data_IF_095976713595
#
_entry.id   IF_095976713595
#
_cell.length_a   1.000
_cell.length_b   1.000
_cell.length_c   1.000
_cell.angle_alpha   90.00
_cell.angle_beta   90.00
_cell.angle_gamma   90.00
#
_symmetry.space_group_name_H-M   'P 1'
#
loop_
_entity.id
_entity.type
_entity.pdbx_description
1 polymer ?
#
# COMPACT_ATOMS: atom_id res chain seq x y z
N UNK A 1 -4.79 15.64 -11.90
CA UNK A 1 -5.47 14.31 -12.09
C UNK A 1 -5.76 13.86 -10.03
N UNK A 2 -6.73 13.50 -9.21
CA UNK A 2 -6.78 13.11 -7.94
C UNK A 2 -6.36 11.60 -8.34
N UNK A 3 -5.16 11.84 -7.45
CA UNK A 3 -4.91 11.09 -6.66
C UNK A 3 -5.22 10.40 -5.07
N UNK A 4 -5.72 9.50 -4.34
CA UNK A 4 -5.73 9.20 -3.42
C UNK A 4 -4.43 8.63 -2.71
N UNK A 5 -3.57 8.69 -1.48
CA UNK A 5 -2.73 7.86 -1.09
C UNK A 5 -3.09 7.20 0.33
N UNK A 6 -2.69 6.09 0.06
CA UNK A 6 -3.30 4.77 0.91
C UNK A 6 -2.29 4.11 1.58
N UNK A 7 -2.04 4.19 3.34
CA UNK A 7 -0.66 3.70 3.62
C UNK A 7 -2.14 2.13 4.65
N UNK A 8 -1.24 1.20 3.81
CA UNK A 8 -1.51 -0.22 4.65
C UNK A 8 -0.88 -0.44 5.67
N UNK A 9 -1.87 0.05 6.97
CA UNK A 9 -1.48 -0.54 8.11
C UNK A 9 -1.97 -1.66 8.81
N UNK A 10 -2.67 -2.30 8.18
CA UNK A 10 -3.50 -3.35 8.34
C UNK A 10 -2.29 -4.69 8.38
N UNK A 11 -2.74 -5.86 9.59
CA UNK A 11 -1.64 -7.09 9.23
C UNK A 11 -1.41 -7.02 10.40
N UNK A 12 -1.58 -8.76 10.82
CA UNK A 12 -0.92 -9.57 12.41
C UNK A 12 0.67 -9.45 12.32
N UNK A 13 0.92 -8.27 12.61
CA UNK A 13 2.61 -7.99 12.85
C UNK A 13 3.12 -8.97 13.92
N UNK A 14 3.26 -10.37 13.51
CA UNK A 14 3.46 -11.56 14.70
C UNK A 14 4.82 -11.48 15.01
N UNK A 15 5.68 -11.17 14.16
CA UNK A 15 6.90 -11.42 14.29
C UNK A 15 7.25 -9.69 15.07
N UNK A 16 6.53 -8.59 14.99
CA UNK A 16 7.04 -7.06 15.54
C UNK A 16 6.34 -7.24 17.21
N UNK A 17 5.41 -8.21 17.77
CA UNK A 17 5.21 -7.93 19.00
C UNK A 17 3.83 -7.32 19.29
N UNK A 18 4.00 -6.35 18.53
CA UNK A 18 3.11 -5.37 18.71
C UNK A 18 2.28 -4.49 17.11
N UNK A 19 1.43 -3.92 17.48
CA UNK A 19 1.04 -2.67 16.32
C UNK A 19 2.86 -2.61 15.28
N UNK A 20 2.80 -2.63 14.59
CA UNK A 20 3.85 -2.45 14.07
C UNK A 20 3.92 -0.81 13.10
N UNK A 21 2.35 -0.51 13.24
CA UNK A 21 2.24 0.78 12.38
C UNK A 21 2.49 2.04 13.63
N UNK A 22 2.37 1.84 14.44
CA UNK A 22 2.42 2.97 15.98
C UNK A 22 3.70 2.68 16.49
N UNK A 23 4.97 2.13 15.87
CA UNK A 23 6.32 1.31 15.99
C UNK A 23 7.14 3.30 15.90
N UNK A 24 7.86 3.67 16.52
CA UNK A 24 8.44 4.85 16.45
C UNK A 24 9.94 4.61 15.74
N UNK A 25 9.96 5.55 14.68
CA UNK A 25 11.44 5.38 14.09
C UNK A 25 11.53 7.09 14.51
N UNK A 26 12.86 7.30 15.17
CA UNK A 26 12.63 8.46 15.69
C UNK A 26 11.79 8.69 17.17
N UNK A 27 10.74 10.12 16.68
CA UNK A 27 10.07 10.55 17.29
C UNK A 27 8.86 10.36 16.39
N UNK A 28 8.72 9.70 15.67
CA UNK A 28 7.57 9.62 14.95
C UNK A 28 7.10 7.76 14.23
N UNK A 29 5.87 7.71 14.55
CA UNK A 29 5.17 6.44 14.16
C UNK A 29 5.62 6.31 13.17
N UNK A 30 5.90 4.46 12.15
CA UNK A 30 5.96 4.51 11.25
C UNK A 30 5.08 4.70 9.94
N UNK A 31 4.00 4.48 10.41
CA UNK A 31 2.43 5.03 9.68
C UNK A 31 2.98 6.43 9.11
N UNK A 32 3.44 7.52 9.93
CA UNK A 32 3.46 8.65 9.63
C UNK A 32 4.71 9.03 8.56
N UNK A 33 5.61 8.21 8.93
CA UNK A 33 6.82 8.37 7.63
C UNK A 33 6.13 8.19 5.88
N UNK A 34 5.60 6.88 6.36
CA UNK A 34 4.72 6.46 5.22
C UNK A 34 3.71 6.91 4.53
N UNK A 35 3.06 7.90 5.23
CA UNK A 35 1.83 9.28 4.97
C UNK A 35 2.53 10.34 4.49
N UNK A 36 3.56 10.69 5.25
CA UNK A 36 4.62 11.89 4.70
C UNK A 36 5.56 11.90 3.30
N UNK A 37 5.56 10.29 2.64
CA UNK A 37 6.25 10.15 1.39
C UNK A 37 5.18 10.14 0.45
N UNK A 38 3.95 9.81 0.59
CA UNK A 38 2.92 10.39 -0.25
C UNK A 38 2.08 11.70 -0.07
N UNK A 39 2.29 12.27 0.60
CA UNK A 39 1.50 13.44 0.87
C UNK A 39 1.83 14.55 -0.49
N UNK A 40 2.91 14.82 -0.97
CA UNK A 40 3.63 15.12 -2.23
C UNK A 40 2.71 15.20 -3.36
N UNK A 41 2.19 13.46 -3.55
CA UNK A 41 1.76 13.31 -4.81
C UNK A 41 0.09 13.09 -4.58
N UNK A 42 -0.07 13.01 -3.84
CA UNK A 42 -2.00 12.87 -3.25
C UNK A 42 -2.55 13.91 -3.25
N UNK A 43 -3.99 14.01 -3.39
CA UNK A 43 -5.15 14.94 -2.90
C UNK A 43 -5.22 14.50 -1.78
N UNK A 44 -5.42 13.90 -1.03
CA UNK A 44 -5.43 13.31 0.34
C UNK A 44 -4.86 11.52 0.15
N UNK A 45 -4.47 12.03 1.68
CA UNK A 45 -4.16 10.46 2.03
C UNK A 45 -4.60 9.61 3.73
N UNK A 46 -4.99 8.31 3.21
CA UNK A 46 -5.89 7.70 4.25
C UNK A 46 -4.53 6.68 4.72
N UNK A 47 -5.08 6.27 5.80
CA UNK A 47 -4.69 4.66 6.56
C UNK A 47 -5.74 4.19 6.02
N UNK A 48 -5.34 2.49 5.78
CA UNK A 48 -5.78 1.60 5.38
C UNK A 48 -5.68 0.49 6.32
N UNK A 49 -6.60 0.02 7.50
CA UNK A 49 -6.77 -0.64 8.11
C UNK A 49 -6.63 -0.11 9.75
N UNK A 50 -6.67 -0.83 10.97
CA UNK A 50 -7.01 -0.42 11.87
C UNK A 50 -8.36 0.03 12.40
N UNK A 51 -8.25 0.64 13.60
CA UNK A 51 -9.64 1.23 14.46
C UNK A 51 -10.37 2.28 13.66
N UNK A 52 -9.61 3.45 13.46
CA UNK A 52 -9.80 3.97 12.60
C UNK A 52 -9.80 4.85 11.30
N UNK A 53 -8.85 3.67 10.51
CA UNK A 53 -8.84 3.26 9.12
C UNK A 53 -9.97 3.20 8.22
N UNK A 54 -9.26 3.41 7.09
CA UNK A 54 -10.52 2.68 6.00
C UNK A 54 -10.96 1.00 6.16
N UNK A 55 -11.49 0.06 6.38
CA UNK A 55 -11.87 -0.60 6.36
C UNK A 55 -10.87 -1.57 5.01
N UNK A 56 -10.70 -2.74 5.27
CA UNK A 56 -10.27 -3.73 3.85
C UNK A 56 -11.21 -4.55 3.41
N UNK A 57 -11.51 -5.06 2.49
CA UNK A 57 -12.39 -5.22 1.58
C UNK A 57 -12.08 -6.99 1.15
N UNK A 58 -13.54 -7.54 1.31
CA UNK A 58 -14.48 -7.32 1.36
C UNK A 58 -14.68 -7.59 3.00
N UNK A 59 -13.32 -8.33 3.33
CA UNK A 59 -13.87 -8.82 5.21
C UNK A 59 -12.20 -8.56 5.47
N UNK A 60 -12.54 -8.08 6.79
CA UNK A 60 -10.57 -8.11 7.57
C UNK A 60 -9.42 -9.79 6.85
N UNK A 61 -8.30 -9.76 7.25
CA UNK A 61 -7.76 -10.65 7.76
C UNK A 61 -7.20 -11.36 5.85
N UNK A 62 -7.62 -9.89 4.71
CA UNK A 62 -7.02 -11.06 3.34
C UNK A 62 -5.69 -11.01 2.75
N UNK A 63 -5.06 -10.15 3.68
CA UNK A 63 -4.28 -9.44 3.49
C UNK A 63 -3.28 -8.08 2.46
N UNK A 64 -2.62 -8.02 1.80
CA UNK A 64 -2.55 -6.47 1.26
C UNK A 64 -3.68 -6.30 0.37
N UNK A 65 -4.27 -7.32 -0.45
CA UNK A 65 -5.25 -7.13 -1.49
C UNK A 65 -6.71 -7.07 -0.77
N UNK A 66 -6.51 -7.07 0.46
CA UNK A 66 -7.85 -6.72 1.19
C UNK A 66 -7.64 -5.03 1.74
N UNK A 67 -6.76 -4.91 1.73
CA UNK A 67 -6.54 -3.26 1.95
C UNK A 67 -6.52 -2.77 0.92
N UNK A 68 -5.78 -2.86 -0.44
CA UNK A 68 -6.19 -2.35 -1.41
C UNK A 68 -7.15 -2.26 -1.93
N UNK A 69 -8.07 -2.93 -1.41
CA UNK A 69 -9.56 -3.49 -2.38
C UNK A 69 -10.71 -2.46 -1.16
N UNK A 70 -10.03 -2.24 0.25
CA UNK A 70 -10.94 -1.30 0.48
C UNK A 70 -10.43 0.27 0.50
N UNK A 71 -9.43 0.75 0.09
CA UNK A 71 -8.67 1.88 -0.52
C UNK A 71 -9.64 2.14 -1.94
N UNK A 72 -9.33 1.24 -2.81
CA UNK A 72 -9.94 1.55 -4.33
C UNK A 72 -11.43 1.80 -3.96
N UNK A 73 -12.05 0.96 -3.10
CA UNK A 73 -13.55 1.57 -2.81
C UNK A 73 -14.11 2.82 -2.23
N UNK A 74 -13.08 3.28 -1.49
CA UNK A 74 -12.97 5.07 -0.87
C UNK A 74 -12.82 5.51 -1.88
N UNK A 75 -11.86 5.57 -2.53
CA UNK A 75 -11.15 5.76 -3.74
C UNK A 75 -12.77 6.31 -4.74
N UNK A 76 -13.32 5.31 -5.00
CA UNK A 76 -14.64 5.21 -6.12
C UNK A 76 -15.45 6.04 -5.63
N UNK A 77 -15.85 5.57 -3.84
CA UNK A 77 -16.87 6.37 -3.37
C UNK A 77 -16.61 7.98 -3.03
N UNK A 78 -15.30 8.26 -3.22
CA UNK A 78 -14.95 10.04 -3.35
C UNK A 78 -14.50 10.22 -4.01
N UNK A 79 -14.66 10.05 -5.21
CA UNK A 79 -14.30 10.43 -6.70
C UNK A 79 -12.63 10.85 -7.33
N UNK A 80 -12.06 10.18 -6.50
CA UNK A 80 -10.55 10.09 -7.25
C UNK A 80 -10.35 8.61 -8.02
N UNK A 81 -9.85 8.84 -8.99
CA UNK A 81 -9.21 8.47 -10.31
C UNK A 81 -8.19 7.28 -9.84
N UNK A 82 -7.35 7.47 -8.99
CA UNK A 82 -6.04 6.34 -8.64
C UNK A 82 -6.49 6.16 -7.35
N UNK A 83 -5.38 5.31 -6.79
CA UNK A 83 -4.82 5.18 -5.55
C UNK A 83 -3.14 4.52 -5.60
N UNK A 84 -2.72 5.63 -4.86
CA UNK A 84 -1.46 4.88 -4.89
C UNK A 84 -1.05 4.24 -3.59
N UNK A 85 -0.56 3.43 -3.20
CA UNK A 85 -0.66 2.20 -1.86
C UNK A 85 1.38 2.27 -1.93
N UNK A 86 1.25 2.39 -0.30
CA UNK A 86 2.52 2.27 0.37
C UNK A 86 2.40 1.47 1.59
N UNK A 87 2.93 -0.07 1.55
CA UNK A 87 3.23 -0.43 3.08
C UNK A 87 3.35 0.67 4.59
N UNK A 88 3.27 0.34 5.35
CA UNK A 88 3.69 1.23 6.44
C UNK A 88 5.11 0.68 7.59
N UNK A 89 5.29 -0.30 6.32
CA UNK A 89 7.04 -0.70 6.74
C UNK A 89 7.72 -0.12 6.16
N UNK A 90 7.30 0.62 4.99
CA UNK A 90 8.71 1.60 4.14
C UNK A 90 8.43 3.38 4.64
N UNK A 91 9.44 3.44 5.29
CA UNK A 91 9.66 4.22 5.50
C UNK A 91 10.15 5.43 5.00
N UNK A 92 11.05 5.50 4.31
CA UNK A 92 11.75 5.49 3.07
C UNK A 92 11.47 5.04 1.70
N UNK A 93 11.55 5.59 1.29
CA UNK A 93 12.10 5.03 -0.27
C UNK A 93 13.08 5.18 -0.95
N UNK A 94 13.63 4.94 -2.23
CA UNK A 94 14.60 5.54 -3.06
C UNK A 94 13.98 6.78 -3.85
N UNK A 95 14.63 7.59 -3.93
CA UNK A 95 14.26 9.03 -4.95
C UNK A 95 14.06 8.40 -6.14
N UNK A 96 12.95 9.18 -7.04
CA UNK A 96 12.17 8.73 -8.34
C UNK A 96 11.37 7.70 -8.49
N UNK A 97 11.43 6.59 -7.23
CA UNK A 97 10.93 5.92 -7.81
C UNK A 97 8.93 6.11 -7.20
N UNK A 98 8.59 6.60 -6.86
CA UNK A 98 7.00 6.93 -6.88
C UNK A 98 7.06 7.75 -8.22
N UNK A 99 8.23 8.51 -8.55
CA UNK A 99 7.46 9.48 -9.80
C UNK A 99 7.74 8.57 -11.29
N UNK A 100 8.70 7.18 -11.03
CA UNK A 100 7.90 6.01 -12.17
C UNK A 100 7.14 5.51 -12.10
N UNK A 101 6.22 5.46 -11.32
CA UNK A 101 5.60 4.18 -10.76
C UNK A 101 4.63 5.39 -11.53
N UNK A 102 4.06 6.90 -11.08
CA UNK A 102 3.17 7.28 -11.56
C UNK A 102 3.22 8.02 -12.92
N UNK A 103 4.17 7.54 -13.70
CA UNK A 103 4.10 7.63 -15.17
C UNK A 103 3.62 6.81 -16.08
N UNK A 104 3.29 5.13 -15.18
CA UNK A 104 2.03 3.84 -16.09
C UNK A 104 1.18 3.63 -14.77
N UNK A 105 -0.29 3.23 -15.86
CA UNK A 105 -1.19 2.65 -14.89
C UNK A 105 -1.67 1.63 -15.69
N UNK A 106 -2.12 0.35 -15.20
CA UNK A 106 -1.50 0.17 -13.80
C UNK A 106 -0.44 -0.16 -13.35
N UNK A 107 0.75 -0.23 -12.61
CA UNK A 107 1.99 0.13 -12.41
C UNK A 107 1.95 -0.06 -10.63
N UNK A 108 3.33 -1.06 -10.50
CA UNK A 108 3.44 -1.62 -8.99
C UNK A 108 5.08 -1.55 -9.11
N UNK A 109 6.11 -1.26 -7.84
CA UNK A 109 6.86 -1.61 -7.65
C UNK A 109 7.49 -3.14 -7.57
N UNK A 110 8.19 -4.05 -8.45
CA UNK A 110 8.51 -5.28 -8.89
C UNK A 110 9.32 -6.26 -7.43
N UNK A 111 10.13 -4.53 -5.92
CA UNK A 111 10.92 -5.69 -5.18
C UNK A 111 9.67 -5.02 -3.83
N UNK A 112 9.16 -4.37 -3.68
CA UNK A 112 7.45 -4.46 -3.10
C UNK A 112 6.60 -4.01 -3.59
N UNK A 113 5.66 -5.09 -3.86
CA UNK A 113 4.52 -5.30 -4.59
C UNK A 113 3.50 -4.90 -3.90
N UNK A 114 3.34 -4.24 -2.67
CA UNK A 114 2.26 -3.28 -1.91
C UNK A 114 2.50 -1.66 -2.53
N UNK A 115 3.26 -1.05 -2.79
CA UNK A 115 3.74 0.25 -3.28
C UNK A 115 3.48 0.25 -5.14
N UNK A 116 2.06 0.54 -5.16
CA UNK A 116 2.07 0.50 -6.11
C UNK A 116 0.81 1.84 -6.88
N UNK A 117 0.65 1.46 -8.27
CA UNK A 117 -0.49 3.05 -8.59
C UNK A 117 -1.89 2.09 -9.35
N UNK A 118 -3.05 2.51 -8.76
CA UNK A 118 -4.09 1.82 -9.35
C UNK A 118 -5.39 2.71 -9.50
N UNK A 119 -5.54 2.19 -10.84
CA UNK A 119 -7.05 3.32 -10.85
C UNK A 119 -8.32 2.04 -10.46
N UNK A 120 -9.12 3.22 -9.78
CA UNK A 120 -9.88 3.33 -8.86
C UNK A 120 -11.10 2.21 -9.67
N UNK A 121 -11.23 2.41 -11.20
CA UNK A 121 -11.95 1.67 -11.57
C UNK A 121 -11.67 -0.13 -11.42
N UNK A 122 -10.69 -0.40 -11.10
CA UNK A 122 -10.06 -1.68 -10.62
C UNK A 122 -10.91 -2.34 -9.45
N UNK A 123 -11.63 -1.83 -8.69
CA UNK A 123 -12.40 -2.23 -7.44
C UNK A 123 -12.99 -3.52 -7.54
N UNK A 124 -14.00 -3.75 -8.61
CA UNK A 124 -15.04 -4.41 -9.26
C UNK A 124 -14.05 -5.37 -9.26
N UNK A 125 -13.21 -5.73 -10.04
CA UNK A 125 -12.25 -6.63 -10.85
C UNK A 125 -11.46 -7.33 -9.88
N UNK A 126 -10.93 -6.70 -8.25
CA UNK A 126 -10.40 -6.97 -7.20
C UNK A 126 -10.96 -7.72 -6.53
N UNK A 127 -12.10 -6.85 -5.96
CA UNK A 127 -13.14 -7.79 -5.02
C UNK A 127 -13.69 -9.49 -5.61
N UNK A 128 -13.77 -9.38 -7.20
CA UNK A 128 -13.99 -10.73 -7.74
C UNK A 128 -12.49 -11.30 -7.92
N UNK A 129 -11.55 -11.12 -7.94
CA UNK A 129 -10.28 -12.13 -7.58
C UNK A 129 -10.27 -12.35 -6.26
N UNK A 130 -10.60 -11.73 -5.29
CA UNK A 130 -10.58 -12.26 -3.86
C UNK A 130 -11.71 -13.29 -3.45
N UNK A 131 -12.84 -12.98 -4.12
CA UNK A 131 -14.04 -13.77 -4.27
C UNK A 131 -13.59 -15.10 -4.45
N UNK A 132 -12.76 -15.52 -6.09
CA UNK A 132 -12.26 -16.67 -6.24
C UNK A 132 -10.86 -17.43 -5.38
N UNK A 133 -10.72 -16.85 -4.17
CA UNK A 133 -10.05 -17.57 -3.31
C UNK A 133 -8.36 -18.07 -3.70
N UNK A 134 -8.09 -18.15 -4.83
CA UNK A 134 -7.08 -19.34 -5.33
C UNK A 134 -5.70 -18.16 -5.26
N UNK A 135 -5.76 -17.11 -5.70
CA UNK A 135 -3.95 -16.48 -5.45
C UNK A 135 -4.81 -14.78 -4.51
N UNK A 136 -4.15 -14.67 -3.24
CA UNK A 136 -4.29 -13.55 -2.37
C UNK A 136 -3.26 -12.67 -2.52
N UNK A 137 -1.68 -13.11 -3.45
CA UNK A 137 -0.68 -12.37 -3.54
C UNK A 137 -1.22 -11.28 -4.31
N UNK A 138 -0.47 -9.74 -3.77
CA UNK A 138 -0.48 -8.75 -4.42
C UNK A 138 0.26 -9.15 -6.24
N UNK A 139 1.35 -9.71 -6.34
CA UNK A 139 1.58 -10.38 -7.77
C UNK A 139 1.01 -11.16 -8.42
N UNK A 140 0.56 -12.08 -7.83
CA UNK A 140 -0.80 -12.93 -8.73
C UNK A 140 -1.94 -11.86 -9.34
N UNK A 141 -2.12 -10.81 -8.35
CA UNK A 141 -3.28 -10.29 -9.08
C UNK A 141 -2.04 -8.85 -9.80
N UNK A 142 -1.47 -8.64 -9.65
CA UNK A 142 -0.97 -7.47 -10.70
C UNK A 142 -0.87 -8.40 -11.86
N UNK A 143 0.01 -9.59 -12.03
CA UNK A 143 -0.67 -10.54 -13.15
C UNK A 143 -1.71 -10.82 -13.75
N UNK A 144 -2.89 -10.88 -13.41
CA UNK A 144 -4.22 -10.99 -13.59
C UNK A 144 -4.76 -9.53 -14.14
N UNK A 145 -4.08 -8.40 -13.75
CA UNK A 145 -4.38 -7.17 -14.31
C UNK A 145 -3.63 -6.81 -15.20
N UNK A 146 -2.36 -7.01 -15.87
CA UNK A 146 -1.44 -6.64 -16.64
C UNK A 146 -0.62 -5.43 -16.01
N UNK A 147 -0.59 -5.21 -14.98
CA UNK A 147 -0.04 -4.07 -14.17
C UNK A 147 1.72 -4.30 -14.71
N UNK A 148 2.42 -2.80 -14.76
CA UNK A 148 3.32 -2.50 -15.03
C UNK A 148 4.47 -2.93 -14.01
N UNK A 149 5.91 -4.18 -14.05
CA UNK A 149 6.45 -4.01 -12.92
C UNK A 149 7.59 -2.77 -12.74
N UNK A 150 7.62 -2.03 -12.24
CA UNK A 150 8.73 -1.00 -12.15
C UNK A 150 9.94 -1.17 -11.31
N UNK A 151 11.28 -1.04 -11.60
CA UNK A 151 12.08 -1.72 -10.86
C UNK A 151 12.50 -0.76 -9.97
N UNK A 152 12.44 -1.04 -8.68
CA UNK A 152 13.58 0.26 -7.60
C UNK A 152 14.81 0.72 -8.33
N UNK A 153 15.59 1.58 -8.08
CA UNK A 153 16.85 2.25 -8.36
C UNK A 153 18.03 1.82 -7.51
N UNK A 154 17.43 1.25 -5.86
CA UNK A 154 17.77 1.26 -4.65
C UNK A 154 17.14 0.23 -3.93
N UNK A 155 17.79 -1.05 -3.30
CA UNK A 155 17.27 -1.32 -2.07
C UNK A 155 16.00 -0.94 -1.73
N UNK A 156 14.65 -1.13 -1.42
CA UNK A 156 14.30 -0.58 -0.30
C UNK A 156 14.07 -1.01 1.07
N UNK A 157 14.46 -0.60 2.22
CA UNK A 157 14.31 -0.47 3.48
C UNK A 157 13.06 -1.06 3.87
N UNK A 158 12.59 -2.34 4.39
CA UNK A 158 11.31 -2.85 5.04
C UNK A 158 11.60 -3.26 6.34
N UNK A 159 11.10 -2.46 7.53
CA UNK A 159 11.23 -2.62 8.61
C UNK A 159 10.04 -3.98 9.14
N UNK A 160 10.40 -5.30 9.25
CA UNK A 160 9.82 -6.16 9.80
C UNK A 160 10.24 -6.82 10.83
N UNK A 161 10.98 -6.25 11.67
CA UNK A 161 11.87 -6.69 13.06
C UNK A 161 11.79 -5.20 13.99
N UNK A 162 11.98 -5.00 15.15
CA UNK A 162 12.39 -4.07 15.77
C UNK A 162 13.91 -3.66 15.66
N UNK A 163 14.61 -4.75 15.42
CA UNK A 163 16.06 -4.62 14.96
C UNK A 163 16.38 -3.87 13.38
N UNK A 164 15.61 -4.48 12.34
CA UNK A 164 14.88 -3.39 10.98
C UNK A 164 15.23 -1.84 11.15
N UNK A 165 14.44 -1.81 12.24
CA UNK A 165 13.70 -0.35 12.62
C UNK A 165 15.49 -0.05 13.07
N UNK A 166 15.97 -0.50 14.29
CA UNK A 166 17.21 0.15 14.68
C UNK A 166 18.47 0.15 13.81
N UNK A 167 18.29 0.06 12.75
CA UNK A 167 19.56 -0.17 11.50
C UNK A 167 18.88 0.54 10.33
N UNK A 168 17.82 1.85 11.31
CA UNK A 168 17.39 2.69 10.06
C UNK A 168 18.04 4.57 10.50
#
# INVERSE_FOLDING_TARGET
MSILGAVLAGGRSSRFGSNKAVALLGDRPLVAHARATLVPYCARVVQVGGEDGVPDMPEPGLGPLGGIAGALDYAAANGFRCVLTIGCDMPRLPEGLIEAILRREPSYCQDAPVLGLWPAALGAHLMAHLSLGRDRSVRGWTRAIGAIPIASPEPIANVNTPADLAAL
#
